data_IF_652908857949
#
_entry.id   IF_652908857949
#
_cell.length_a   1.000
_cell.length_b   1.000
_cell.length_c   1.000
_cell.angle_alpha   90.00
_cell.angle_beta   90.00
_cell.angle_gamma   90.00
#
_symmetry.space_group_name_H-M   'P 1'
#
loop_
_entity.id
_entity.type
_entity.pdbx_description
1 polymer ?
#
# COMPACT_ATOMS: atom_id res chain seq x y z
N UNK A 1 -11.15 28.00 -18.64
CA UNK A 1 -12.00 27.39 -17.92
C UNK A 1 -11.01 26.06 -17.47
N UNK A 2 -9.94 26.50 -16.49
CA UNK A 2 -8.79 25.83 -15.42
C UNK A 2 -9.16 25.69 -14.26
N UNK A 3 -10.26 24.84 -14.11
CA UNK A 3 -10.73 24.26 -12.98
C UNK A 3 -9.78 23.00 -12.87
N UNK A 4 -8.89 22.84 -12.80
CA UNK A 4 -7.81 21.29 -12.33
C UNK A 4 -7.20 21.81 -10.76
N UNK A 5 -8.21 21.83 -10.08
CA UNK A 5 -7.71 21.40 -9.07
C UNK A 5 -7.12 20.26 -8.58
N UNK A 6 -5.48 20.19 -8.26
CA UNK A 6 -4.61 19.30 -7.51
C UNK A 6 -5.63 18.50 -6.65
N UNK A 7 -4.67 17.47 -7.51
CA UNK A 7 -5.27 16.28 -6.40
C UNK A 7 -4.87 16.60 -4.88
N UNK A 8 -3.49 17.16 -4.52
CA UNK A 8 -3.65 17.21 -3.34
C UNK A 8 -4.47 18.39 -2.63
N UNK A 9 -4.88 19.27 -2.69
CA UNK A 9 -6.26 20.22 -2.76
C UNK A 9 -7.55 19.27 -2.79
N UNK A 10 -7.69 18.21 -3.42
CA UNK A 10 -8.72 17.94 -3.50
C UNK A 10 -9.95 16.84 -2.70
N UNK A 11 -8.50 16.20 -2.28
CA UNK A 11 -8.57 14.78 -1.48
C UNK A 11 -9.08 14.76 0.02
N UNK A 12 -8.59 16.28 0.83
CA UNK A 12 -9.13 16.96 1.80
C UNK A 12 -10.78 17.13 2.33
N UNK A 13 -11.26 17.31 1.15
CA UNK A 13 -12.45 17.79 0.87
C UNK A 13 -13.04 16.45 0.38
N UNK A 14 -12.74 15.85 0.08
CA UNK A 14 -13.33 14.35 -0.38
C UNK A 14 -13.77 13.41 0.88
N UNK A 15 -12.60 13.92 1.69
CA UNK A 15 -12.68 12.41 2.97
C UNK A 15 -13.67 13.57 4.37
N UNK A 16 -13.78 14.79 3.85
CA UNK A 16 -15.08 15.85 4.61
C UNK A 16 -16.24 15.03 4.22
N UNK A 17 -16.31 14.99 2.93
CA UNK A 17 -18.04 14.61 2.41
C UNK A 17 -19.08 13.40 2.73
N UNK A 18 -18.16 12.06 2.83
CA UNK A 18 -19.00 10.64 2.84
C UNK A 18 -18.95 10.50 4.59
N UNK A 19 -19.90 9.93 4.89
CA UNK A 19 -19.66 9.15 6.38
C UNK A 19 -18.75 7.78 6.13
N UNK A 20 -18.02 7.81 7.04
CA UNK A 20 -16.32 6.94 6.87
C UNK A 20 -15.72 6.68 8.20
N UNK A 21 -16.87 6.32 9.43
CA UNK A 21 -17.08 5.77 10.68
C UNK A 21 -17.04 4.39 10.70
N UNK A 22 -15.71 3.78 11.10
CA UNK A 22 -15.31 2.12 10.72
C UNK A 22 -15.39 1.68 9.06
N UNK A 23 -14.89 2.52 8.02
CA UNK A 23 -14.89 2.36 6.61
C UNK A 23 -13.32 2.17 6.53
N UNK A 24 -12.55 1.36 5.63
CA UNK A 24 -11.58 1.41 5.12
C UNK A 24 -11.15 2.40 3.81
N UNK A 25 -10.59 3.27 4.15
CA UNK A 25 -10.30 4.47 2.91
C UNK A 25 -9.01 3.76 2.61
N UNK A 26 -9.13 3.34 0.97
CA UNK A 26 -7.36 3.13 0.45
C UNK A 26 -7.74 4.90 -0.57
N UNK A 27 -5.90 4.94 -0.59
CA UNK A 27 -5.67 6.25 -1.35
C UNK A 27 -4.19 6.06 -1.96
N UNK A 28 -4.28 6.45 -3.16
CA UNK A 28 -3.08 6.60 -3.87
C UNK A 28 -1.79 6.93 -3.17
N UNK A 29 -0.61 6.71 -3.88
CA UNK A 29 0.60 7.26 -3.28
C UNK A 29 0.38 8.62 -3.60
N UNK A 30 0.16 9.25 -4.31
CA UNK A 30 -0.05 10.86 -4.14
C UNK A 30 -0.92 11.31 -3.16
N UNK A 31 -1.68 10.89 -2.52
CA UNK A 31 -2.62 11.40 -1.17
C UNK A 31 -1.94 10.60 0.19
N UNK A 32 -0.66 10.38 0.20
CA UNK A 32 0.08 9.73 1.31
C UNK A 32 0.09 10.69 1.70
N UNK A 33 -0.42 11.92 1.86
CA UNK A 33 0.02 13.10 3.02
C UNK A 33 0.17 12.90 4.43
N UNK A 34 0.65 13.41 5.18
CA UNK A 34 0.58 13.48 6.66
C UNK A 34 -0.95 13.27 7.26
N UNK A 35 -1.42 14.51 6.95
CA UNK A 35 -2.53 14.77 7.73
C UNK A 35 -3.69 14.12 7.18
N UNK A 36 -3.79 13.95 5.67
CA UNK A 36 -4.85 12.96 5.34
C UNK A 36 -5.14 11.48 6.30
N UNK A 37 -4.31 11.13 6.90
CA UNK A 37 -4.04 9.83 8.00
C UNK A 37 -5.13 10.50 9.14
N UNK A 38 -4.49 12.01 9.13
CA UNK A 38 -4.89 12.43 10.68
C UNK A 38 -6.70 12.45 10.40
N UNK A 39 -6.95 13.16 9.36
CA UNK A 39 -8.57 13.23 8.97
C UNK A 39 -9.22 12.23 8.83
N UNK A 40 -8.82 10.99 8.26
CA UNK A 40 -9.76 10.00 8.19
C UNK A 40 -9.73 8.98 9.95
N UNK A 41 -8.53 9.42 10.36
CA UNK A 41 -8.94 8.74 12.19
C UNK A 41 -9.59 9.44 12.79
N UNK A 42 -9.67 10.99 12.12
CA UNK A 42 -10.75 12.13 13.47
C UNK A 42 -11.80 11.83 13.17
N UNK A 43 -12.61 11.28 11.87
CA UNK A 43 -13.48 10.18 11.83
C UNK A 43 -14.00 9.18 11.44
N UNK A 44 -12.83 8.36 12.58
CA UNK A 44 -12.82 7.20 13.24
C UNK A 44 -12.52 5.99 11.90
N UNK A 45 -12.42 6.34 11.00
CA UNK A 45 -12.19 5.43 9.50
C UNK A 45 -10.75 4.62 9.79
N UNK A 46 -10.49 3.90 9.14
CA UNK A 46 -9.39 3.20 8.86
C UNK A 46 -8.75 3.55 7.71
N UNK A 47 -7.29 3.72 7.36
CA UNK A 47 -6.76 4.12 6.18
C UNK A 47 -5.97 2.95 5.64
N UNK A 48 -5.40 2.88 4.22
CA UNK A 48 -4.52 1.80 3.55
C UNK A 48 -3.97 2.88 2.95
N UNK A 49 -2.40 3.03 2.68
CA UNK A 49 -2.25 4.32 1.42
C UNK A 49 -0.73 3.72 1.36
N UNK A 50 -0.45 3.82 0.11
CA UNK A 50 0.34 2.90 -0.77
C UNK A 50 1.98 4.27 -0.78
N UNK A 51 2.96 3.28 0.24
CA UNK A 51 3.80 4.18 0.16
C UNK A 51 4.74 4.59 -1.19
N UNK A 52 5.21 5.31 -1.47
CA UNK A 52 5.81 5.98 -2.49
C UNK A 52 7.18 6.73 -2.28
N UNK A 53 8.23 6.58 -2.95
CA UNK A 53 9.70 7.25 -2.96
C UNK A 53 9.48 8.55 -2.98
N UNK A 54 8.57 9.18 -2.46
CA UNK A 54 9.01 10.52 -2.27
C UNK A 54 8.51 10.78 -1.21
N UNK A 55 8.36 10.15 -0.16
CA UNK A 55 8.94 10.03 1.23
C UNK A 55 10.20 9.46 1.90
N UNK A 56 10.83 10.56 2.33
CA UNK A 56 12.07 10.33 3.05
C UNK A 56 11.83 8.96 3.99
N UNK A 57 13.08 8.17 3.81
CA UNK A 57 13.15 6.88 5.01
C UNK A 57 12.10 6.22 5.74
N UNK A 58 10.49 6.53 5.10
CA UNK A 58 9.79 5.43 5.13
C UNK A 58 9.92 4.45 4.15
N UNK A 59 9.89 4.15 3.01
CA UNK A 59 9.73 3.25 2.37
C UNK A 59 11.15 2.11 2.50
N UNK A 60 11.94 3.00 2.99
CA UNK A 60 13.43 1.95 3.24
C UNK A 60 13.31 1.59 4.63
N UNK A 61 12.63 2.10 5.71
CA UNK A 61 12.36 1.16 6.85
C UNK A 61 11.59 0.17 7.05
N UNK A 62 10.72 0.27 5.63
CA UNK A 62 9.38 -0.80 5.35
C UNK A 62 10.12 -1.54 4.69
N UNK A 63 11.06 -1.29 3.78
CA UNK A 63 11.80 -2.26 2.88
C UNK A 63 13.26 -2.78 3.92
N UNK A 64 13.77 -2.41 4.59
CA UNK A 64 14.75 -2.95 5.93
C UNK A 64 13.83 -3.97 6.79
N UNK A 65 12.47 -3.74 6.86
CA UNK A 65 12.44 -4.20 8.10
C UNK A 65 11.45 -5.60 7.46
N UNK A 66 10.74 -5.71 6.21
CA UNK A 66 10.46 -6.77 5.24
C UNK A 66 11.60 -7.72 4.86
N UNK A 67 13.38 -7.42 5.07
CA UNK A 67 14.34 -7.92 4.88
C UNK A 67 14.49 -8.83 6.43
N UNK A 68 14.68 -7.90 7.47
CA UNK A 68 15.03 -8.26 8.53
C UNK A 68 14.45 -8.77 9.64
N UNK A 69 12.97 -8.70 9.80
CA UNK A 69 12.46 -9.06 10.80
C UNK A 69 11.13 -10.45 9.74
N UNK A 70 10.51 -11.18 11.56
CA UNK A 70 9.93 -12.31 10.87
C UNK A 70 8.21 -11.59 10.15
N UNK A 71 7.96 -12.12 9.12
CA UNK A 71 6.61 -11.49 8.66
C UNK A 71 5.30 -12.50 9.58
N UNK A 72 4.23 -11.47 10.07
CA UNK A 72 3.45 -11.43 11.11
C UNK A 72 2.61 -13.00 10.06
N UNK A 73 2.57 -12.49 9.01
CA UNK A 73 1.47 -13.68 7.87
C UNK A 73 1.78 -13.45 6.16
N UNK A 74 1.76 -14.50 6.00
CA UNK A 74 1.73 -14.23 4.41
C UNK A 74 0.65 -14.60 3.66
N UNK A 75 0.03 -14.28 2.79
CA UNK A 75 -0.65 -14.62 1.44
C UNK A 75 -0.51 -14.96 0.57
N UNK A 76 -0.32 -16.01 -0.48
CA UNK A 76 -0.11 -16.44 -1.76
C UNK A 76 -0.93 -16.38 -2.43
N UNK A 77 -1.25 -15.57 -3.78
CA UNK A 77 -2.53 -15.89 -4.46
C UNK A 77 -1.65 -16.38 -5.92
N UNK A 78 -2.46 -17.45 -7.23
CA UNK A 78 -2.09 -17.42 -8.35
C UNK A 78 -3.13 -17.53 -9.09
N UNK A 79 -2.95 -16.46 -10.34
CA UNK A 79 -3.69 -16.00 -11.27
C UNK A 79 -3.35 -16.60 -12.80
N UNK A 80 -4.24 -17.39 -13.41
CA UNK A 80 -4.33 -17.02 -14.82
C UNK A 80 -4.95 -16.63 -15.84
N UNK A 81 -4.24 -15.62 -16.43
CA UNK A 81 -4.56 -14.07 -17.34
C UNK A 81 -3.90 -13.79 -18.71
N UNK A 82 -5.02 -13.57 -19.60
CA UNK A 82 -4.37 -12.69 -21.16
C UNK A 82 -2.78 -14.00 -21.29
N UNK A 83 -2.76 -15.26 -21.11
CA UNK A 83 -1.35 -16.11 -21.64
C UNK A 83 -0.73 -15.73 -20.34
N UNK A 84 -0.89 -15.38 -19.10
CA UNK A 84 0.72 -15.31 -18.15
C UNK A 84 0.26 -15.67 -16.70
N UNK A 85 0.97 -16.57 -15.99
CA UNK A 85 0.96 -16.85 -14.69
C UNK A 85 1.18 -15.33 -13.96
N UNK A 86 0.27 -14.76 -13.25
CA UNK A 86 0.68 -13.73 -11.97
C UNK A 86 0.95 -14.40 -10.63
N UNK A 87 1.79 -14.77 -10.05
CA UNK A 87 1.92 -14.82 -8.73
C UNK A 87 1.75 -13.05 -7.97
N UNK A 88 0.85 -13.25 -6.98
CA UNK A 88 0.96 -12.01 -6.45
C UNK A 88 1.25 -12.77 -4.02
N UNK A 89 2.28 -12.13 -3.88
CA UNK A 89 2.61 -12.84 -2.28
C UNK A 89 2.48 -11.17 -1.29
N UNK A 90 1.48 -11.42 -0.78
CA UNK A 90 1.09 -10.38 0.51
C UNK A 90 1.49 -10.79 1.38
N UNK A 91 2.99 -9.84 2.13
CA UNK A 91 3.19 -10.30 3.38
C UNK A 91 3.11 -9.14 4.10
N UNK A 92 2.63 -9.10 5.79
CA UNK A 92 2.94 -8.40 6.97
C UNK A 92 3.46 -8.02 7.71
N UNK A 93 4.14 -7.00 8.42
CA UNK A 93 4.91 -7.56 9.70
C UNK A 93 4.16 -6.04 10.72
N UNK A 94 4.71 -6.01 11.75
CA UNK A 94 4.11 -5.33 12.75
C UNK A 94 5.32 -3.76 12.46
N UNK A 95 4.17 -2.44 12.31
CA UNK A 95 5.17 -1.36 12.36
C UNK A 95 6.11 -0.71 13.59
N UNK A 96 5.62 -1.43 14.65
CA UNK A 96 6.77 -1.46 16.20
C UNK A 96 7.72 -1.90 15.98
N UNK A 97 7.96 -2.79 14.91
CA UNK A 97 9.28 -4.01 14.85
C UNK A 97 10.36 -2.62 14.03
N UNK A 98 9.55 -2.09 13.47
CA UNK A 98 10.21 -1.37 11.74
C UNK A 98 10.37 -0.06 11.09
N UNK A 99 9.45 0.86 12.36
CA UNK A 99 9.05 1.91 11.81
C UNK A 99 9.42 2.91 12.49
N UNK A 100 10.61 3.62 12.51
CA UNK A 100 10.87 4.73 13.36
C UNK A 100 9.78 5.41 14.07
N UNK A 101 9.67 5.95 15.49
CA UNK A 101 9.16 6.64 16.31
C UNK A 101 8.40 8.38 15.46
N UNK A 102 9.38 8.85 14.52
CA UNK A 102 8.89 10.14 13.98
C UNK A 102 8.18 10.02 12.52
N UNK A 103 8.44 8.66 12.45
CA UNK A 103 7.48 8.22 11.06
C UNK A 103 5.70 7.54 11.56
N UNK A 104 5.97 7.38 12.98
CA UNK A 104 4.83 6.70 13.86
C UNK A 104 4.03 7.57 14.26
N UNK A 105 4.77 8.81 14.71
CA UNK A 105 4.17 9.86 15.43
C UNK A 105 3.39 10.93 14.75
N UNK A 106 3.73 10.85 13.13
CA UNK A 106 2.90 11.83 12.05
C UNK A 106 2.12 11.22 11.33
N UNK A 107 2.11 9.56 11.84
CA UNK A 107 1.12 9.40 10.84
C UNK A 107 0.04 8.23 12.44
N UNK A 108 -0.95 8.91 12.59
CA UNK A 108 -1.70 8.04 14.00
C UNK A 108 -2.57 6.78 13.68
N UNK A 109 -2.61 5.98 14.26
CA UNK A 109 -3.01 4.64 14.11
C UNK A 109 -2.05 4.10 13.00
N UNK A 110 -0.81 4.36 12.97
CA UNK A 110 -0.07 3.54 11.60
C UNK A 110 0.51 1.89 12.45
N UNK A 111 0.03 0.65 12.12
CA UNK A 111 0.12 -0.38 12.76
C UNK A 111 0.71 -1.81 12.26
N UNK A 112 0.47 -1.66 10.55
CA UNK A 112 0.68 -3.05 9.77
C UNK A 112 1.57 -2.26 8.43
N UNK A 113 2.98 -2.24 8.26
CA UNK A 113 3.09 -2.67 6.82
C UNK A 113 2.95 -3.54 5.85
N UNK A 114 2.64 -3.42 4.45
CA UNK A 114 2.30 -4.54 3.68
C UNK A 114 3.07 -4.54 2.82
N UNK A 115 3.49 -5.62 2.46
CA UNK A 115 4.30 -5.99 0.90
C UNK A 115 3.70 -6.54 0.35
N UNK A 116 3.42 -5.98 -1.12
CA UNK A 116 2.81 -7.41 -2.19
C UNK A 116 4.11 -7.15 -3.15
N UNK A 117 4.10 -8.19 -3.46
CA UNK A 117 5.62 -8.85 -4.42
C UNK A 117 4.51 -9.95 -5.65
N UNK A 118 5.12 -9.52 -6.98
CA UNK A 118 4.04 -9.65 -7.83
C UNK A 118 5.47 -10.10 -9.05
N UNK A 119 5.32 -11.77 -9.34
CA UNK A 119 5.73 -11.73 -10.15
C UNK A 119 4.94 -12.61 -11.25
N UNK A 120 5.34 -12.48 -12.89
CA UNK A 120 4.69 -12.89 -13.87
C UNK A 120 5.81 -14.22 -14.65
N UNK A 121 5.10 -14.83 -15.14
CA UNK A 121 5.87 -15.93 -16.42
C UNK A 121 4.39 -16.16 -17.20
N UNK A 122 5.39 -15.84 -18.99
CA UNK A 122 4.37 -16.15 -19.39
C UNK A 122 4.53 -17.68 -20.17
N UNK A 123 3.53 -18.11 -20.40
CA UNK A 123 3.74 -19.61 -20.97
C UNK A 123 4.67 -19.55 -22.40
N UNK A 124 5.66 -19.84 -22.36
CA UNK A 124 6.69 -20.81 -23.51
C UNK A 124 5.96 -21.54 -23.92
N UNK A 125 5.41 -21.01 -25.68
CA UNK A 125 4.76 -22.33 -26.51
C UNK A 125 5.52 -23.70 -26.23
N UNK A 126 4.83 -25.00 -26.35
CA UNK A 126 5.23 -26.44 -26.31
C UNK A 126 7.00 -26.00 -27.48
N UNK A 127 8.19 -26.90 -27.16
CA UNK A 127 8.39 -27.23 -28.47
C UNK A 127 7.79 -28.40 -28.83
N UNK A 128 7.35 -28.00 -30.36
CA UNK A 128 6.88 -29.12 -30.86
C UNK A 128 7.95 -29.78 -31.27
N UNK A 129 8.29 -31.10 -30.40
CA UNK A 129 9.13 -32.01 -31.36
C UNK A 129 8.24 -32.65 -32.16
N UNK A 130 8.89 -32.56 -32.69
CA UNK A 130 8.30 -33.26 -34.62
C UNK A 130 9.39 -34.18 -34.47
N UNK A 131 8.58 -35.18 -34.32
CA UNK A 131 9.10 -36.56 -35.04
C UNK A 131 10.10 -36.96 -35.91
#
# INVERSE_FOLDING_TARGET
MDDKGNEITAIPCLIEEPDIEDAAVSIDAIGCQRDIAGRIVEKKGHYLSVLKQNQPDLPDDASCGFRACLRESVCEDREYNHGRYETRKCGIIKAKDVVLEENTSCRPKLRTPVRVEASRIKKQGNPLLYQ
#
